data_IF_132025834135
#
_entry.id   IF_132025834135
#
_cell.length_a   1.000
_cell.length_b   1.000
_cell.length_c   1.000
_cell.angle_alpha   90.00
_cell.angle_beta   90.00
_cell.angle_gamma   90.00
#
_symmetry.space_group_name_H-M   'P 1'
#
loop_
_entity.id
_entity.type
_entity.pdbx_description
1 polymer ?
#
# COMPACT_ATOMS: atom_id res chain seq x y z
N UNK A 1 0.59 -18.75 23.03
CA UNK A 1 1.12 -17.25 23.23
C UNK A 1 -0.74 -16.40 23.57
N UNK A 2 -0.62 -15.51 24.44
CA UNK A 2 -1.60 -14.88 25.12
C UNK A 2 -2.26 -13.72 24.44
N UNK A 3 -3.44 -13.63 24.30
CA UNK A 3 -4.03 -13.17 23.20
C UNK A 3 -4.41 -11.66 24.11
N UNK A 4 -4.57 -10.82 23.37
CA UNK A 4 -4.74 -9.40 24.24
C UNK A 4 -6.20 -9.20 24.92
N UNK A 5 -7.18 -10.10 24.40
CA UNK A 5 -8.14 -10.65 25.38
C UNK A 5 -7.82 -11.46 26.41
N UNK A 6 -6.59 -12.33 26.35
CA UNK A 6 -6.50 -13.34 27.93
C UNK A 6 -6.03 -12.30 28.50
N UNK A 7 -5.16 -11.04 28.58
CA UNK A 7 -4.16 -10.04 29.33
C UNK A 7 -4.98 -9.12 29.32
N UNK A 8 -6.06 -8.98 28.64
CA UNK A 8 -6.93 -7.57 29.37
C UNK A 8 -7.85 -8.42 30.58
N UNK A 9 -8.31 -9.78 29.99
CA UNK A 9 -9.09 -10.18 31.22
C UNK A 9 -8.44 -10.52 32.64
N UNK A 10 -6.93 -10.72 32.42
CA UNK A 10 -5.91 -11.01 33.98
C UNK A 10 -6.31 -9.84 34.76
N UNK A 11 -5.60 -8.97 33.84
CA UNK A 11 -5.56 -6.87 34.14
C UNK A 11 -7.13 -7.25 34.90
N UNK A 12 -8.03 -7.29 34.16
CA UNK A 12 -9.55 -6.97 35.10
C UNK A 12 -9.50 -7.68 36.36
N UNK A 13 -9.24 -9.11 36.08
CA UNK A 13 -9.50 -9.85 37.15
C UNK A 13 -8.46 -9.62 38.32
N UNK A 14 -7.45 -9.04 38.65
CA UNK A 14 -6.58 -7.97 39.73
C UNK A 14 -7.46 -6.99 40.15
N UNK A 15 -8.21 -6.59 39.38
CA UNK A 15 -8.71 -4.84 40.23
C UNK A 15 -9.83 -5.22 41.27
N UNK A 16 -9.17 -5.89 42.24
CA UNK A 16 -9.55 -6.38 43.33
C UNK A 16 -9.38 -5.18 44.67
N UNK A 17 -9.44 -3.78 44.16
CA UNK A 17 -9.09 -3.08 45.70
C UNK A 17 -7.84 -3.23 46.49
N UNK A 18 -6.99 -4.04 46.24
CA UNK A 18 -5.45 -4.39 46.60
C UNK A 18 -5.51 -5.70 47.46
N UNK A 19 -6.45 -6.76 47.10
CA UNK A 19 -6.57 -8.14 47.88
C UNK A 19 -5.69 -8.92 47.29
N UNK A 20 -5.16 -8.35 45.97
CA UNK A 20 -4.87 -9.24 44.91
C UNK A 20 -3.23 -10.19 45.61
N UNK A 21 -2.74 -11.59 45.47
CA UNK A 21 -1.79 -12.60 45.72
C UNK A 21 -0.66 -11.97 44.83
N UNK A 22 0.22 -11.56 45.54
CA UNK A 22 1.69 -11.73 44.45
C UNK A 22 1.48 -12.78 43.33
N UNK A 23 1.12 -13.98 43.11
CA UNK A 23 0.72 -15.04 42.32
C UNK A 23 0.07 -14.22 41.58
N UNK A 24 -0.83 -13.65 41.67
CA UNK A 24 -2.24 -13.07 40.32
C UNK A 24 -1.20 -12.08 40.16
N UNK A 25 -0.33 -11.01 40.86
CA UNK A 25 0.06 -10.18 40.32
C UNK A 25 1.49 -10.48 38.62
N UNK A 26 1.89 -11.77 39.44
CA UNK A 26 3.52 -12.23 38.61
C UNK A 26 2.27 -12.92 36.94
N UNK A 27 0.95 -13.92 37.60
CA UNK A 27 0.53 -14.44 36.21
C UNK A 27 0.13 -13.22 35.20
N UNK A 28 -0.04 -12.05 35.86
CA UNK A 28 -0.47 -10.95 34.93
C UNK A 28 1.18 -10.48 34.00
N UNK A 29 1.91 -10.33 35.16
CA UNK A 29 3.19 -9.20 34.49
C UNK A 29 3.59 -10.31 33.28
N UNK A 30 3.51 -11.87 33.84
CA UNK A 30 4.21 -12.52 32.78
C UNK A 30 2.95 -13.43 31.68
N UNK A 31 2.13 -12.49 31.88
CA UNK A 31 1.33 -12.97 30.07
C UNK A 31 1.51 -11.18 29.47
N UNK A 32 1.85 -10.29 30.12
CA UNK A 32 1.95 -9.25 29.27
C UNK A 32 3.32 -9.05 28.70
N UNK A 33 4.74 -9.55 29.40
CA UNK A 33 5.98 -9.55 29.01
C UNK A 33 5.80 -11.30 27.38
N UNK A 34 5.46 -11.84 27.51
CA UNK A 34 4.71 -12.88 26.72
C UNK A 34 3.83 -12.54 25.89
N UNK A 35 3.07 -11.54 25.59
CA UNK A 35 2.17 -10.58 24.81
C UNK A 35 3.13 -10.01 23.56
N UNK A 36 3.47 -10.87 21.94
CA UNK A 36 3.71 -10.15 21.22
C UNK A 36 2.72 -9.91 20.18
N UNK A 37 2.46 -8.83 20.25
CA UNK A 37 1.40 -8.62 18.82
C UNK A 37 1.90 -8.24 17.49
N UNK A 38 2.15 -9.49 16.82
CA UNK A 38 2.39 -8.94 15.42
C UNK A 38 2.07 -8.40 14.69
N UNK A 39 0.84 -7.82 14.75
CA UNK A 39 0.46 -6.51 13.86
C UNK A 39 -1.10 -5.31 14.68
N UNK A 40 -0.88 -4.13 14.39
CA UNK A 40 -1.39 -3.22 15.55
C UNK A 40 -2.77 -3.56 15.84
N UNK A 41 -3.50 -2.98 17.10
CA UNK A 41 -4.47 -3.15 16.87
C UNK A 41 -5.34 -2.14 16.43
N UNK A 42 -6.67 -2.00 16.03
CA UNK A 42 -7.30 -0.62 15.65
C UNK A 42 -7.71 -0.30 17.53
N UNK A 43 -7.62 0.97 17.79
CA UNK A 43 -7.81 1.14 19.48
C UNK A 43 -9.31 1.41 19.32
N UNK A 44 -9.46 1.15 20.58
CA UNK A 44 -10.71 1.23 21.46
C UNK A 44 -10.73 2.59 21.76
N UNK A 45 -11.66 3.79 21.22
CA UNK A 45 -11.97 5.22 20.97
C UNK A 45 -11.95 5.57 20.13
N UNK A 46 -11.40 5.83 19.03
CA UNK A 46 -11.61 6.52 17.53
C UNK A 46 -12.49 5.44 16.81
N UNK A 47 -13.12 6.41 15.99
CA UNK A 47 -13.60 5.94 14.76
C UNK A 47 -12.59 5.35 13.48
N UNK A 48 -10.78 5.43 13.78
CA UNK A 48 -9.88 5.22 12.92
C UNK A 48 -9.87 3.65 12.29
N UNK A 49 -11.00 3.52 11.41
CA UNK A 49 -10.24 2.00 10.61
C UNK A 49 -8.80 2.21 9.71
N UNK A 50 -8.16 1.30 10.29
CA UNK A 50 -7.01 0.98 9.99
C UNK A 50 -7.02 0.14 8.68
N UNK A 51 -6.27 0.12 7.53
CA UNK A 51 -6.29 -1.22 6.66
C UNK A 51 -4.73 -1.52 6.21
N UNK A 52 -4.43 -2.37 6.16
CA UNK A 52 -3.12 -3.07 5.46
C UNK A 52 -4.27 -4.18 4.55
N UNK A 53 -3.54 -3.98 2.93
CA UNK A 53 -3.86 -5.33 2.09
C UNK A 53 -2.58 -5.64 1.66
N UNK A 54 -2.19 -6.66 1.01
CA UNK A 54 -0.98 -6.90 0.31
C UNK A 54 -0.93 -8.21 0.24
N UNK A 55 -0.28 -8.67 -1.40
CA UNK A 55 -0.71 -10.38 -1.67
C UNK A 55 0.75 -10.74 -1.97
N UNK A 56 1.15 -11.88 -1.80
CA UNK A 56 2.52 -12.75 -1.21
C UNK A 56 3.25 -12.63 -3.02
N UNK A 57 2.08 -12.56 -3.95
CA UNK A 57 2.67 -12.98 -5.44
C UNK A 57 2.05 -11.90 -5.73
N UNK A 58 2.65 -11.48 -7.65
CA UNK A 58 2.35 -10.57 -8.00
C UNK A 58 1.67 -10.58 -8.85
N UNK A 59 0.26 -10.11 -9.13
CA UNK A 59 -0.64 -9.62 -10.26
C UNK A 59 -0.16 -9.42 -11.80
N UNK A 60 -0.41 -9.92 -12.93
CA UNK A 60 0.10 -9.78 -13.81
C UNK A 60 -1.24 -9.26 -14.80
N UNK A 61 -0.39 -7.75 -15.78
CA UNK A 61 -1.27 -7.39 -16.87
C UNK A 61 -1.26 -8.68 -17.86
N UNK A 62 -2.02 -7.98 -19.18
CA UNK A 62 -2.14 -8.84 -20.38
C UNK A 62 -0.95 -8.94 -20.57
N UNK A 63 -0.02 -7.93 -20.93
CA UNK A 63 1.10 -7.78 -21.47
C UNK A 63 2.37 -8.54 -20.79
N UNK A 64 1.80 -9.50 -19.78
CA UNK A 64 2.82 -10.10 -19.26
C UNK A 64 3.48 -9.32 -17.97
N UNK A 65 3.59 -8.07 -17.74
CA UNK A 65 4.41 -7.23 -16.83
C UNK A 65 3.54 -7.60 -15.45
N UNK A 66 4.37 -7.60 -13.85
CA UNK A 66 4.30 -7.76 -12.83
C UNK A 66 4.10 -6.38 -12.00
N UNK A 67 3.20 -6.65 -11.07
CA UNK A 67 3.07 -5.90 -10.12
C UNK A 67 2.58 -6.41 -8.81
N UNK A 68 3.73 -6.47 -8.32
CA UNK A 68 3.85 -6.36 -6.72
C UNK A 68 3.58 -5.30 -6.03
N UNK A 69 2.53 -5.28 -4.13
CA UNK A 69 1.72 -4.35 -4.14
C UNK A 69 1.40 -4.40 -2.74
N UNK A 70 1.49 -3.10 -1.55
CA UNK A 70 0.76 -3.13 -0.75
C UNK A 70 0.17 -1.54 -0.70
N UNK A 71 -0.82 -1.52 -0.26
CA UNK A 71 -1.73 -0.90 0.52
C UNK A 71 -1.77 -0.41 2.11
N UNK A 72 -1.50 0.30 2.63
CA UNK A 72 -1.71 0.51 4.35
C UNK A 72 -2.05 1.79 4.17
N UNK A 73 -2.98 2.24 5.18
CA UNK A 73 -3.79 3.58 5.54
C UNK A 73 -4.82 3.46 6.34
N UNK A 74 -5.38 4.50 6.67
CA UNK A 74 -6.43 4.66 7.15
C UNK A 74 -7.86 5.06 5.88
N UNK A 75 -8.78 4.27 6.83
CA UNK A 75 -10.27 4.41 5.29
C UNK A 75 -10.53 5.71 5.54
N UNK A 76 -10.99 5.93 4.14
CA UNK A 76 -11.27 7.74 3.93
C UNK A 76 -10.62 8.42 3.82
N UNK A 77 -9.37 8.23 4.67
CA UNK A 77 -7.98 9.54 5.08
C UNK A 77 -7.07 9.42 4.26
N UNK A 78 -6.50 8.47 4.33
CA UNK A 78 -5.06 8.02 3.75
C UNK A 78 -4.83 7.29 3.36
N UNK A 79 -3.81 7.06 1.84
CA UNK A 79 -3.29 5.38 1.74
C UNK A 79 -1.40 5.62 1.60
N UNK A 80 -0.77 4.73 1.97
CA UNK A 80 0.27 4.87 1.23
C UNK A 80 -0.05 3.53 0.25
N UNK A 81 0.51 3.87 -0.78
CA UNK A 81 0.64 2.73 -1.65
C UNK A 81 2.34 2.06 -2.49
N UNK A 82 2.70 1.44 -1.60
CA UNK A 82 3.97 1.16 -2.02
C UNK A 82 3.76 0.02 -3.31
N UNK A 83 4.61 0.28 -4.38
CA UNK A 83 5.08 -0.73 -5.32
C UNK A 83 5.93 -1.03 -6.10
N UNK A 84 5.88 -2.79 -7.09
CA UNK A 84 7.06 -2.67 -7.78
C UNK A 84 6.49 -3.34 -9.11
N UNK A 85 6.79 -2.53 -9.91
CA UNK A 85 6.11 -2.76 -11.51
C UNK A 85 7.65 -3.42 -12.19
N UNK A 86 7.54 -4.27 -12.62
CA UNK A 86 8.59 -4.75 -13.76
C UNK A 86 7.49 -5.41 -15.16
N UNK A 87 8.70 -4.94 -15.89
CA UNK A 87 7.68 -4.76 -17.53
C UNK A 87 8.57 -5.73 -17.89
N UNK A 88 7.73 -6.62 -18.71
CA UNK A 88 8.63 -8.25 -19.30
C UNK A 88 8.85 -7.39 -20.92
N UNK A 89 7.69 -6.95 -21.42
CA UNK A 89 7.74 -6.44 -22.69
C UNK A 89 8.14 -5.40 -23.18
N UNK A 90 9.46 -4.86 -24.20
CA UNK A 90 9.92 -3.83 -24.61
C UNK A 90 8.84 -2.79 -25.21
N UNK A 91 8.68 -1.48 -24.99
CA UNK A 91 8.10 -0.50 -25.78
C UNK A 91 6.75 -0.74 -25.34
N UNK A 92 6.30 -1.29 -24.14
CA UNK A 92 5.08 -1.18 -23.54
C UNK A 92 4.86 -0.46 -22.41
N UNK A 93 3.81 0.64 -22.41
CA UNK A 93 3.97 1.70 -21.63
C UNK A 93 2.36 1.84 -21.09
N UNK A 94 2.01 0.98 -21.27
CA UNK A 94 0.58 0.87 -20.56
C UNK A 94 0.26 -0.56 -20.17
N UNK A 95 -0.71 -0.44 -18.64
CA UNK A 95 -0.42 -1.49 -17.97
C UNK A 95 -1.82 -1.84 -16.87
N UNK A 96 -2.32 -2.63 -17.29
CA UNK A 96 -3.61 -2.96 -16.73
C UNK A 96 -3.73 -4.15 -15.49
N UNK A 97 -3.71 -3.67 -14.14
CA UNK A 97 -3.95 -5.03 -12.72
C UNK A 97 -5.13 -4.89 -12.36
N UNK A 98 -5.77 -6.36 -12.52
CA UNK A 98 -6.97 -6.42 -11.88
C UNK A 98 -6.88 -6.46 -10.30
N UNK A 99 -7.37 -5.47 -9.72
CA UNK A 99 -7.33 -5.90 -7.93
C UNK A 99 -8.66 -6.76 -7.66
N UNK A 100 -8.16 -6.82 -6.19
CA UNK A 100 -9.81 -7.57 -5.53
C UNK A 100 -10.82 -6.46 -5.29
N UNK A 101 -11.91 -6.90 -5.53
CA UNK A 101 -13.29 -6.00 -5.06
C UNK A 101 -13.32 -4.93 -3.91
N UNK A 102 -12.86 -5.52 -3.04
CA UNK A 102 -12.33 -4.86 -1.48
C UNK A 102 -11.57 -3.82 -1.42
N UNK A 103 -10.29 -4.07 -2.32
CA UNK A 103 -9.34 -3.03 -2.22
C UNK A 103 -9.77 -2.48 -3.29
N UNK A 104 -10.48 -2.46 -4.42
CA UNK A 104 -10.61 -1.58 -5.46
C UNK A 104 -12.30 -0.89 -4.49
N UNK A 105 -12.88 -0.91 -4.03
CA UNK A 105 -13.74 -0.15 -2.95
C UNK A 105 -13.20 0.78 -2.64
N UNK A 106 -11.93 0.01 -1.19
CA UNK A 106 -11.47 1.35 -0.37
C UNK A 106 -10.37 1.94 -1.48
N UNK A 107 -9.71 1.78 -2.61
CA UNK A 107 -9.25 2.91 -3.51
C UNK A 107 -9.99 3.69 -4.07
N UNK A 108 -11.69 3.32 -4.57
CA UNK A 108 -11.99 4.26 -5.29
C UNK A 108 -12.48 4.81 -4.02
N UNK A 109 -12.25 5.26 -2.71
CA UNK A 109 -12.86 6.14 -1.49
C UNK A 109 -12.04 7.23 -1.96
N UNK A 110 -10.64 6.97 -2.56
CA UNK A 110 -9.48 7.64 -2.22
C UNK A 110 -9.16 8.05 -3.86
N UNK A 111 -8.73 7.36 -4.51
CA UNK A 111 -9.36 7.88 -6.29
C UNK A 111 -10.34 8.80 -6.81
N UNK A 112 -10.34 9.78 -5.86
CA UNK A 112 -11.27 10.76 -5.95
C UNK A 112 -11.40 11.16 -7.74
N UNK A 113 -12.09 10.32 -8.77
CA UNK A 113 -11.86 10.66 -10.15
C UNK A 113 -13.11 11.84 -10.45
N UNK A 114 -13.11 12.76 -9.91
CA UNK A 114 -14.60 14.02 -10.81
C UNK A 114 -15.00 13.12 -11.86
N UNK A 115 -16.17 12.98 -11.45
CA UNK A 115 -17.33 12.77 -13.07
C UNK A 115 -16.88 13.25 -14.10
N UNK A 116 -16.38 14.54 -14.16
CA UNK A 116 -15.64 15.24 -15.60
C UNK A 116 -14.09 15.57 -15.62
N UNK A 117 -13.26 15.12 -14.33
CA UNK A 117 -11.45 14.79 -14.80
C UNK A 117 -11.11 13.82 -15.68
N UNK A 118 -10.89 14.09 -16.89
CA UNK A 118 -10.32 13.52 -18.19
C UNK A 118 -8.83 12.96 -17.73
N UNK A 119 -8.47 13.77 -15.80
CA UNK A 119 -6.71 13.74 -15.69
C UNK A 119 -6.32 13.02 -15.00
N UNK A 120 -5.92 11.51 -15.38
CA UNK A 120 -5.02 10.66 -14.34
C UNK A 120 -4.12 11.57 -13.25
N UNK A 121 -3.83 10.82 -12.05
CA UNK A 121 -3.06 11.30 -11.28
C UNK A 121 -1.44 11.01 -11.60
N UNK A 122 -0.43 11.51 -11.95
CA UNK A 122 0.58 12.02 -12.41
C UNK A 122 1.91 12.14 -11.37
N UNK A 123 3.11 11.12 -11.68
CA UNK A 123 4.14 11.18 -10.60
C UNK A 123 5.27 11.04 -11.39
N UNK A 124 6.37 11.95 -11.14
CA UNK A 124 7.52 11.26 -11.52
C UNK A 124 8.28 10.11 -11.10
N UNK A 125 8.66 9.13 -11.89
CA UNK A 125 9.14 8.04 -11.27
C UNK A 125 10.66 7.72 -12.06
N UNK A 126 11.35 6.84 -11.09
CA UNK A 126 12.64 6.38 -12.20
C UNK A 126 12.04 4.81 -11.99
N UNK A 127 12.62 5.16 -13.43
CA UNK A 127 12.82 3.77 -14.55
C UNK A 127 14.49 3.08 -14.81
N UNK A 128 14.40 1.87 -13.76
CA UNK A 128 15.65 1.59 -13.31
C UNK A 128 15.64 0.05 -14.33
N UNK A 129 16.79 -0.61 -15.11
CA UNK A 129 16.74 -2.13 -15.54
C UNK A 129 16.98 -3.28 -14.33
N UNK A 130 16.28 -3.77 -13.92
CA UNK A 130 16.20 -5.20 -12.82
C UNK A 130 17.58 -5.88 -13.54
N UNK A 131 18.00 -5.95 -14.39
CA UNK A 131 19.16 -7.17 -14.45
C UNK A 131 19.96 -5.96 -15.42
N UNK A 132 21.13 -4.95 -14.84
CA UNK A 132 21.87 -4.50 -15.51
C UNK A 132 23.19 -5.24 -15.93
N UNK A 133 23.09 -6.42 -17.07
CA UNK A 133 24.18 -6.65 -17.72
C UNK A 133 25.38 -5.37 -17.82
N UNK A 134 26.27 -5.75 -17.06
CA UNK A 134 28.07 -5.62 -16.60
C UNK A 134 28.04 -3.89 -17.40
N UNK A 135 28.41 -3.30 -15.97
CA UNK A 135 29.77 -2.28 -16.09
C UNK A 135 29.58 -0.85 -16.17
N UNK A 136 28.00 -0.48 -16.26
CA UNK A 136 27.80 0.97 -16.56
C UNK A 136 26.76 1.59 -15.10
N UNK A 137 27.07 2.47 -14.86
CA UNK A 137 25.97 2.93 -13.80
C UNK A 137 25.06 3.71 -14.41
N UNK A 138 23.45 3.01 -14.22
CA UNK A 138 22.35 2.81 -15.29
C UNK A 138 22.02 4.39 -14.68
N UNK A 139 22.05 5.35 -15.26
CA UNK A 139 21.75 6.62 -14.33
C UNK A 139 20.18 5.74 -14.60
N UNK A 140 19.64 6.47 -13.30
CA UNK A 140 18.07 5.96 -13.10
C UNK A 140 17.30 7.06 -14.47
N UNK A 141 16.52 6.20 -15.07
CA UNK A 141 15.76 7.25 -16.39
C UNK A 141 14.16 7.62 -15.63
N UNK A 142 14.45 9.09 -15.52
CA UNK A 142 13.05 10.08 -15.03
C UNK A 142 12.11 9.53 -15.98
N UNK A 143 10.86 8.89 -15.65
CA UNK A 143 9.14 9.15 -16.36
C UNK A 143 8.07 9.50 -15.94
N UNK A 144 7.50 10.27 -16.30
CA UNK A 144 5.86 10.31 -15.60
C UNK A 144 5.15 9.37 -15.92
N UNK A 145 4.43 8.69 -14.61
CA UNK A 145 3.83 7.97 -14.37
C UNK A 145 2.06 8.29 -14.06
N UNK A 146 1.28 8.09 -14.91
CA UNK A 146 -0.23 7.96 -14.83
C UNK A 146 -1.06 6.99 -14.39
N UNK A 147 -1.54 7.57 -13.19
CA UNK A 147 -2.05 6.45 -12.15
C UNK A 147 -3.27 6.66 -12.54
N UNK A 148 -4.33 5.38 -12.69
CA UNK A 148 -6.14 5.69 -12.43
C UNK A 148 -6.73 4.66 -12.15
N UNK A 149 -7.89 4.75 -11.69
CA UNK A 149 -8.94 3.26 -11.57
C UNK A 149 -9.98 3.28 -11.95
N UNK A 150 -10.10 2.75 -12.89
CA UNK A 150 -10.91 2.10 -14.02
C UNK A 150 -12.23 0.91 -13.28
N UNK A 151 -13.04 1.18 -12.79
CA UNK A 151 -14.11 0.14 -12.57
C UNK A 151 -13.17 -0.79 -10.98
N UNK A 152 -12.50 -2.22 -11.04
CA UNK A 152 -11.55 -2.61 -10.38
C UNK A 152 -10.68 -2.98 -11.15
N UNK A 153 -9.59 -2.39 -12.00
CA UNK A 153 -8.49 -2.54 -12.75
C UNK A 153 -7.93 -1.06 -12.64
N UNK A 154 -6.40 -1.09 -11.44
CA UNK A 154 -5.82 -0.10 -11.65
C UNK A 154 -4.69 0.14 -12.76
N UNK A 155 -5.08 1.15 -13.43
CA UNK A 155 -4.40 1.27 -14.84
C UNK A 155 -3.18 2.03 -14.76
N UNK A 156 -2.17 1.57 -15.26
CA UNK A 156 -0.74 2.59 -14.80
C UNK A 156 -0.34 3.23 -16.57
N UNK A 157 0.31 3.83 -16.81
CA UNK A 157 1.01 4.52 -17.49
C UNK A 157 1.99 5.40 -17.96
N UNK A 158 2.66 4.96 -18.57
CA UNK A 158 4.31 5.42 -18.25
C UNK A 158 4.50 6.34 -19.74
N UNK A 159 5.18 7.86 -19.72
CA UNK A 159 4.84 8.69 -20.71
C UNK A 159 6.47 9.25 -20.27
N UNK A 160 7.21 9.63 -20.91
CA UNK A 160 8.37 9.87 -21.39
C UNK A 160 8.40 11.50 -21.58
N UNK A 161 9.30 12.13 -21.44
CA UNK A 161 9.42 13.71 -21.59
C UNK A 161 9.67 13.63 -23.25
N UNK A 162 8.87 14.31 -23.73
CA UNK A 162 9.15 14.63 -25.44
C UNK A 162 10.66 14.75 -25.80
N UNK A 163 11.75 15.29 -25.28
CA UNK A 163 12.54 15.93 -25.69
C UNK A 163 13.50 14.52 -25.47
N UNK A 164 13.07 13.51 -24.74
CA UNK A 164 14.49 11.96 -24.53
C UNK A 164 14.11 11.07 -25.27
N UNK A 165 14.89 10.83 -26.31
CA UNK A 165 15.12 9.51 -26.86
C UNK A 165 15.73 8.12 -26.14
N UNK A 166 14.59 8.14 -25.33
CA UNK A 166 14.67 6.83 -24.22
C UNK A 166 13.26 6.12 -24.61
N UNK A 167 13.77 4.68 -24.10
CA UNK A 167 12.64 3.78 -24.47
C UNK A 167 12.18 2.43 -23.31
N UNK A 168 11.40 2.30 -23.56
CA UNK A 168 11.14 1.01 -22.05
C UNK A 168 11.66 -0.40 -22.80
N UNK A 169 12.38 -1.09 -21.63
CA UNK A 169 13.22 -1.83 -22.30
C UNK A 169 12.37 -3.52 -21.30
N UNK A 170 12.56 -4.54 -21.81
CA UNK A 170 12.48 -5.91 -21.09
C UNK A 170 13.24 -5.73 -20.02
N UNK A 171 12.52 -6.02 -18.68
CA UNK A 171 13.57 -6.20 -17.68
C UNK A 171 13.20 -4.76 -16.58
N UNK A 172 12.87 -3.64 -17.35
CA UNK A 172 13.04 -2.44 -17.06
C UNK A 172 12.20 -2.42 -15.82
N UNK A 173 11.76 -1.79 -14.68
CA UNK A 173 11.04 -1.74 -12.90
C UNK A 173 10.84 -0.24 -12.66
N UNK A 174 9.56 0.21 -12.39
CA UNK A 174 9.87 1.00 -11.33
C UNK A 174 9.45 0.53 -9.94
N UNK A 175 9.71 0.94 -8.97
CA UNK A 175 10.23 0.52 -7.33
C UNK A 175 9.64 1.73 -6.09
N UNK A 176 8.54 1.93 -5.75
CA UNK A 176 8.51 3.59 -5.03
C UNK A 176 7.30 3.26 -4.26
N UNK A 177 7.04 4.16 -3.46
CA UNK A 177 5.90 4.24 -2.63
C UNK A 177 5.26 5.78 -2.56
N UNK A 178 3.89 5.74 -3.08
CA UNK A 178 3.14 7.12 -3.06
C UNK A 178 2.36 7.13 -2.10
N UNK A 179 2.26 8.37 -0.82
CA UNK A 179 1.52 8.02 0.05
C UNK A 179 0.14 9.43 -0.54
N UNK A 180 -1.11 9.26 -0.55
CA UNK A 180 -2.44 9.76 -0.88
C UNK A 180 -3.18 9.99 0.34
N UNK A 181 -3.15 11.40 0.33
CA UNK A 181 -4.30 11.84 1.55
C UNK A 181 -5.22 13.01 0.47
N UNK A 182 -6.51 12.10 1.41
CA UNK A 182 -7.64 12.37 0.97
C UNK A 182 -8.59 13.19 2.20
N UNK A 183 -8.04 14.76 2.04
CA UNK A 183 -8.24 15.77 2.87
C UNK A 183 -10.34 15.49 2.81
N UNK A 184 -10.56 16.20 4.00
CA UNK A 184 -12.11 16.47 4.10
C UNK A 184 -12.55 17.72 3.32
N UNK A 185 -11.94 18.36 2.18
CA UNK A 185 -12.15 19.46 1.01
C UNK A 185 -13.75 18.79 0.32
N UNK A 186 -14.27 19.62 0.98
CA UNK A 186 -15.55 20.11 -0.37
C UNK A 186 -14.96 21.38 -0.97
N UNK A 187 -14.79 20.16 -2.44
CA UNK A 187 -14.52 20.93 -3.42
C UNK A 187 -16.15 21.74 -4.24
N UNK A 188 -16.19 22.79 -3.85
CA UNK A 188 -17.35 23.40 -3.79
C UNK A 188 -17.65 22.81 -5.54
N UNK A 189 -19.36 22.55 -4.81
CA UNK A 189 -20.64 21.72 -6.23
C UNK A 189 -20.82 22.53 -7.31
#
# INVERSE_FOLDING_TARGET
>A
MATRADVVTKIAAINDSGNNTAREVRDVLTGLLEYTETVPVPGSGSDVDFYHYWEPTSISDPKGAQLWYSFKGISKQTVNFTFRLLIKESNSNNFNFPLNEKLAKELRSIFLTPKNMVNPMSFTVSLNNANPSTGGAANPRTWTMYLFLKENTLNMMLAKEKMLQDGIKAGDEVFTSIHFHCPEFEFEK
#
